data_IF_135331938751
#
_entry.id   IF_135331938751
#
_cell.length_a   1.000
_cell.length_b   1.000
_cell.length_c   1.000
_cell.angle_alpha   90.00
_cell.angle_beta   90.00
_cell.angle_gamma   90.00
#
_symmetry.space_group_name_H-M   'P 1'
#
loop_
_entity.id
_entity.type
_entity.pdbx_description
1 polymer ?
#
# COMPACT_ATOMS: atom_id res chain seq x y z
N UNK A 1 -19.48 -7.96 -10.94
CA UNK A 1 -18.17 -8.40 -10.79
C UNK A 1 -17.02 -7.65 -10.16
N UNK A 2 -17.00 -8.02 -9.16
CA UNK A 2 -16.25 -7.06 -7.21
C UNK A 2 -15.24 -7.15 -8.21
N UNK A 3 -14.21 -6.39 -8.32
CA UNK A 3 -12.56 -6.57 -7.64
C UNK A 3 -12.60 -6.48 -6.68
N UNK A 4 -11.82 -8.24 -6.43
CA UNK A 4 -11.42 -8.46 -4.96
C UNK A 4 -9.97 -7.37 -5.24
N UNK A 5 -9.97 -6.82 -4.14
CA UNK A 5 -8.71 -5.75 -4.09
C UNK A 5 -7.70 -6.42 -4.21
N UNK A 6 -6.69 -5.70 -4.74
CA UNK A 6 -5.34 -6.07 -4.87
C UNK A 6 -4.92 -6.84 -3.23
N UNK A 7 -4.98 -5.67 -2.80
CA UNK A 7 -4.77 -6.18 -1.56
C UNK A 7 -5.31 -7.69 -0.43
N UNK A 8 -6.85 -7.85 -1.15
CA UNK A 8 -7.54 -9.22 -0.55
C UNK A 8 -6.58 -10.16 -1.02
N UNK A 9 -5.93 -9.87 -2.33
CA UNK A 9 -5.77 -11.05 -2.97
C UNK A 9 -4.15 -11.61 -2.66
N UNK A 10 -3.33 -10.33 -2.26
CA UNK A 10 -2.64 -10.40 -0.98
C UNK A 10 -2.32 -11.47 -0.51
N UNK A 11 -3.16 -11.12 0.27
CA UNK A 11 -3.28 -11.00 2.18
C UNK A 11 -4.01 -12.98 1.83
N UNK A 12 -4.57 -13.13 0.84
CA UNK A 12 -4.86 -14.35 0.29
C UNK A 12 -3.80 -15.72 0.66
N UNK A 13 -2.68 -15.12 -0.25
CA UNK A 13 -1.33 -15.72 -0.26
C UNK A 13 -0.34 -15.80 0.32
N UNK A 14 -0.17 -14.61 1.46
CA UNK A 14 0.37 -14.35 2.46
C UNK A 14 0.09 -15.59 3.68
N UNK A 15 -1.60 -16.29 3.55
CA UNK A 15 -1.91 -16.55 4.57
C UNK A 15 -1.41 -18.37 3.71
N UNK A 16 -1.39 -18.48 3.03
CA UNK A 16 -1.02 -20.34 1.94
C UNK A 16 0.08 -20.79 2.49
N UNK A 17 1.37 -19.63 2.26
CA UNK A 17 2.90 -19.43 2.49
C UNK A 17 3.22 -19.78 3.72
N UNK A 18 2.23 -18.93 5.01
CA UNK A 18 2.48 -19.66 6.22
C UNK A 18 2.60 -20.99 7.00
N UNK A 19 1.66 -21.76 5.67
CA UNK A 19 1.90 -22.67 6.58
C UNK A 19 3.39 -24.09 5.85
N UNK A 20 3.73 -23.17 5.38
CA UNK A 20 5.70 -24.10 5.11
C UNK A 20 6.07 -24.51 6.47
N UNK A 21 6.75 -25.02 6.51
CA UNK A 21 7.66 -25.41 8.01
C UNK A 21 8.66 -24.54 7.75
N UNK A 22 9.39 -24.75 6.37
CA UNK A 22 10.26 -23.78 6.31
C UNK A 22 10.81 -22.46 6.40
N UNK A 23 9.53 -21.62 6.07
CA UNK A 23 9.60 -20.56 5.88
C UNK A 23 8.81 -20.23 7.94
N UNK A 24 8.74 -20.83 8.33
CA UNK A 24 7.83 -20.73 9.85
C UNK A 24 8.18 -19.54 10.26
N UNK A 25 9.48 -19.19 11.03
CA UNK A 25 10.52 -18.11 11.55
C UNK A 25 10.33 -16.55 10.42
N UNK A 26 10.44 -17.03 9.31
CA UNK A 26 10.42 -15.94 8.81
C UNK A 26 8.60 -15.02 8.27
N UNK A 27 8.00 -16.43 8.42
CA UNK A 27 6.55 -15.90 8.47
C UNK A 27 5.84 -15.64 9.44
N UNK A 28 6.27 -16.18 11.02
CA UNK A 28 6.02 -15.65 12.64
C UNK A 28 5.71 -14.11 12.31
N UNK A 29 6.94 -13.25 11.92
CA UNK A 29 6.71 -11.67 12.02
C UNK A 29 5.70 -10.87 11.20
N UNK A 30 5.19 -11.67 9.86
CA UNK A 30 4.34 -10.80 9.12
C UNK A 30 3.32 -11.65 9.20
N UNK A 31 2.65 -12.27 10.18
CA UNK A 31 1.95 -12.72 10.95
C UNK A 31 1.47 -12.25 11.77
N UNK A 32 2.51 -11.46 13.19
CA UNK A 32 2.35 -10.88 13.95
C UNK A 32 2.28 -8.92 13.47
N UNK A 33 3.20 -8.54 12.40
CA UNK A 33 2.40 -7.38 11.93
C UNK A 33 0.91 -7.52 10.97
N UNK A 34 0.62 -8.57 10.45
CA UNK A 34 -0.87 -8.24 10.34
C UNK A 34 -1.90 -8.56 11.06
N UNK A 35 -2.01 -9.06 12.39
CA UNK A 35 -2.75 -9.31 13.71
C UNK A 35 -2.57 -7.78 14.14
N UNK A 36 -1.33 -7.73 14.45
CA UNK A 36 -1.67 -5.93 14.69
C UNK A 36 -2.00 -4.54 14.04
N UNK A 37 -1.90 -4.80 12.89
CA UNK A 37 -2.28 -4.04 12.06
C UNK A 37 -4.01 -3.97 11.93
N UNK A 38 -4.44 -4.97 11.66
CA UNK A 38 -5.82 -5.58 11.89
C UNK A 38 -6.62 -5.39 13.16
N UNK A 39 -5.48 -5.18 14.18
CA UNK A 39 -6.38 -4.67 16.15
C UNK A 39 -6.40 -3.11 15.66
N UNK A 40 -5.31 -2.53 15.15
CA UNK A 40 -5.41 -1.17 14.78
C UNK A 40 -6.68 -0.75 14.17
N UNK A 41 -7.24 -1.40 13.10
CA UNK A 41 -8.43 -1.07 12.06
C UNK A 41 -9.62 -1.21 13.28
N UNK A 42 -9.86 -2.73 13.36
CA UNK A 42 -11.02 -3.20 13.94
C UNK A 42 -11.11 -2.47 15.69
N UNK A 43 -10.31 -1.53 16.14
CA UNK A 43 -9.90 -0.34 17.46
C UNK A 43 -10.70 0.63 16.60
N UNK A 44 -10.43 1.16 15.66
CA UNK A 44 -10.87 2.38 14.72
C UNK A 44 -9.99 3.15 15.03
N UNK A 45 -8.25 2.75 15.71
CA UNK A 45 -7.14 3.44 15.81
C UNK A 45 -6.99 3.89 13.86
N UNK A 46 -6.69 3.08 13.14
CA UNK A 46 -6.51 3.16 11.38
C UNK A 46 -7.87 3.35 10.44
N UNK A 47 -8.41 4.64 9.99
CA UNK A 47 -9.42 4.67 9.09
C UNK A 47 -8.48 3.64 7.72
N UNK A 48 -8.99 3.09 6.95
CA UNK A 48 -8.56 2.41 5.60
C UNK A 48 -9.78 3.09 4.73
N UNK A 49 -9.27 4.22 3.93
CA UNK A 49 -9.81 4.90 2.75
C UNK A 49 -10.00 4.41 1.59
N UNK A 50 -10.80 4.03 0.70
CA UNK A 50 -10.31 3.60 -0.60
C UNK A 50 -9.80 4.98 -1.58
N UNK A 51 -8.57 4.81 -2.07
CA UNK A 51 -7.88 5.88 -3.12
C UNK A 51 -8.44 4.97 -4.64
N UNK A 52 -9.03 5.82 -5.42
CA UNK A 52 -8.70 5.37 -7.11
C UNK A 52 -6.79 5.07 -6.90
N UNK A 53 -6.65 4.30 -8.08
CA UNK A 53 -4.87 3.50 -8.19
C UNK A 53 -4.20 5.13 -9.22
N UNK A 54 -5.30 5.77 -9.77
CA UNK A 54 -4.88 7.17 -11.03
C UNK A 54 -4.67 8.34 -9.61
N UNK A 55 -5.48 8.15 -8.39
CA UNK A 55 -5.12 9.37 -7.41
C UNK A 55 -4.07 8.93 -6.33
N UNK A 56 -3.67 7.49 -6.12
CA UNK A 56 -2.63 7.14 -5.02
C UNK A 56 -1.41 8.05 -5.13
N UNK A 57 -1.36 9.10 -4.56
CA UNK A 57 -0.25 9.75 -5.06
C UNK A 57 1.50 9.49 -4.41
N UNK A 58 1.39 8.21 -3.67
CA UNK A 58 2.12 7.42 -2.96
C UNK A 58 3.02 6.65 -4.22
N UNK A 59 2.20 6.30 -5.49
CA UNK A 59 2.51 5.57 -6.38
C UNK A 59 3.84 6.50 -7.32
N UNK A 60 3.77 7.56 -7.10
CA UNK A 60 5.02 8.18 -7.54
C UNK A 60 6.44 7.84 -6.70
N UNK A 61 6.20 7.57 -5.93
CA UNK A 61 7.75 7.02 -5.12
C UNK A 61 7.75 5.58 -4.87
N UNK A 62 7.02 5.07 -5.24
CA UNK A 62 7.06 3.50 -5.18
C UNK A 62 6.34 2.74 -6.79
N UNK A 63 6.26 3.70 -7.81
CA UNK A 63 6.09 2.95 -9.19
C UNK A 63 6.88 3.48 -10.44
N UNK A 64 6.97 2.83 -11.39
CA UNK A 64 7.36 3.66 -12.89
C UNK A 64 6.74 3.98 -13.02
N UNK A 65 5.72 5.40 -13.09
CA UNK A 65 4.40 5.91 -13.90
C UNK A 65 4.94 7.15 -15.25
N UNK A 66 3.98 6.34 -16.52
CA UNK A 66 3.90 7.07 -17.53
C UNK A 66 3.89 8.64 -17.25
N UNK A 67 4.59 9.25 -17.73
CA UNK A 67 4.69 10.92 -17.65
C UNK A 67 3.33 11.58 -17.85
N UNK A 68 2.25 11.35 -18.58
CA UNK A 68 1.24 11.64 -18.03
C UNK A 68 0.05 11.53 -16.58
N UNK A 69 0.63 10.49 -15.99
CA UNK A 69 0.45 10.27 -14.86
C UNK A 69 1.07 10.64 -13.34
N UNK A 70 2.15 10.52 -13.32
CA UNK A 70 3.54 11.19 -12.71
C UNK A 70 3.17 12.37 -12.91
N UNK A 71 3.18 13.23 -13.73
CA UNK A 71 2.87 14.85 -13.67
C UNK A 71 1.56 15.01 -13.16
N UNK A 72 0.56 14.73 -13.27
CA UNK A 72 -0.67 15.12 -12.35
C UNK A 72 -0.56 14.48 -10.98
N UNK A 73 -0.02 13.37 -10.59
CA UNK A 73 0.09 13.24 -8.98
C UNK A 73 1.58 13.91 -8.49
N UNK A 74 2.30 14.41 -9.32
CA UNK A 74 3.30 15.37 -8.77
C UNK A 74 3.08 16.76 -8.27
N UNK A 75 1.78 17.15 -9.35
CA UNK A 75 1.03 18.58 -9.52
C UNK A 75 0.03 18.33 -7.96
N UNK A 76 -0.34 17.15 -7.36
CA UNK A 76 -1.34 16.89 -6.25
C UNK A 76 -0.04 17.14 -5.08
N UNK A 77 0.85 16.65 -4.95
CA UNK A 77 1.75 16.34 -4.20
C UNK A 77 2.46 18.38 -3.63
N UNK A 78 2.13 19.36 -4.44
CA UNK A 78 2.46 20.36 -3.70
C UNK A 78 3.71 21.03 -3.45
N UNK A 79 4.66 20.43 -4.32
CA UNK A 79 5.88 20.27 -4.21
C UNK A 79 6.59 21.76 -4.72
N UNK A 80 7.31 22.43 -3.74
CA UNK A 80 8.11 23.24 -3.63
C UNK A 80 9.50 23.81 -4.99
N UNK A 81 9.50 24.15 -6.23
CA UNK A 81 10.62 24.10 -6.62
C UNK A 81 11.77 24.88 -6.30
N UNK A 82 12.54 24.40 -5.68
CA UNK A 82 13.58 25.05 -5.02
C UNK A 82 14.69 25.67 -5.89
N UNK A 83 14.77 25.28 -7.02
CA UNK A 83 15.25 26.10 -8.10
C UNK A 83 14.82 27.40 -9.04
N UNK A 84 13.62 27.18 -8.67
CA UNK A 84 12.38 28.31 -9.08
C UNK A 84 12.73 29.79 -8.76
N UNK A 85 13.52 30.79 -9.38
CA UNK A 85 13.98 32.32 -8.46
C UNK A 85 12.53 32.64 -8.16
N UNK A 86 13.36 33.35 -7.19
CA UNK A 86 11.97 33.87 -5.92
C UNK A 86 11.07 35.39 -6.95
#
# INVERSE_FOLDING_TARGET
MVARSSVEVEFRVVAHVAHNPILHDRTKHVEVDKHFIKEKIDNGLVCMTYIPTEEQVADVFTKGLHKRQFDFLVGKLALEDIFKPA
#
